data_IF_250199638897
#
_entry.id   IF_250199638897
#
_cell.length_a   1.000
_cell.length_b   1.000
_cell.length_c   1.000
_cell.angle_alpha   90.00
_cell.angle_beta   90.00
_cell.angle_gamma   90.00
#
_symmetry.space_group_name_H-M   'P 1'
#
loop_
_entity.id
_entity.type
_entity.pdbx_description
1 polymer ?
#
# COMPACT_ATOMS: atom_id res chain seq x y z
N UNK A 1 -31.58 79.56 8.36
CA UNK A 1 -32.22 78.61 9.53
C UNK A 1 -31.57 77.25 9.86
N UNK A 2 -30.98 77.27 10.93
CA UNK A 2 -30.76 75.68 11.01
C UNK A 2 -29.91 74.90 10.76
N UNK A 3 -28.89 74.88 11.83
CA UNK A 3 -27.94 73.54 11.73
C UNK A 3 -28.08 72.28 11.75
N UNK A 4 -27.07 71.56 12.84
CA UNK A 4 -26.10 70.90 11.74
C UNK A 4 -25.31 69.48 11.72
N UNK A 5 -24.25 69.88 10.97
CA UNK A 5 -23.27 68.66 10.49
C UNK A 5 -22.81 68.21 11.56
N UNK A 6 -21.49 67.10 11.77
CA UNK A 6 -20.51 66.46 11.95
C UNK A 6 -20.39 66.09 13.72
N UNK A 7 -19.08 65.18 14.35
CA UNK A 7 -17.92 64.88 13.76
C UNK A 7 -17.27 63.65 13.62
N UNK A 8 -15.91 63.40 13.24
CA UNK A 8 -15.02 62.45 13.01
C UNK A 8 -13.83 62.51 13.92
N UNK A 9 -12.73 61.58 13.86
CA UNK A 9 -11.71 61.23 14.09
C UNK A 9 -11.00 61.35 15.95
N UNK A 10 -10.03 60.35 15.81
CA UNK A 10 -8.46 60.97 16.04
C UNK A 10 -7.99 60.13 17.63
N UNK A 11 -7.19 59.03 17.57
CA UNK A 11 -5.79 58.82 18.18
C UNK A 11 -4.75 59.00 19.11
N UNK A 12 -3.84 59.05 19.61
CA UNK A 12 -2.62 58.32 19.50
C UNK A 12 -1.33 57.92 20.86
N UNK A 13 -0.47 57.56 21.23
CA UNK A 13 0.33 56.71 21.90
C UNK A 13 1.28 56.72 22.93
N UNK A 14 2.09 55.51 23.28
CA UNK A 14 3.81 55.89 24.19
C UNK A 14 3.75 54.61 24.94
N UNK A 15 5.13 54.10 25.01
CA UNK A 15 6.96 54.09 25.04
C UNK A 15 7.47 53.50 26.40
N UNK A 16 7.94 53.09 26.48
CA UNK A 16 9.48 52.01 27.17
C UNK A 16 10.10 53.38 28.11
N UNK A 17 10.25 52.13 29.66
CA UNK A 17 11.55 52.01 30.25
C UNK A 17 11.52 51.09 31.02
N UNK A 18 13.03 50.27 31.58
CA UNK A 18 13.30 49.41 32.60
C UNK A 18 14.14 50.57 33.46
N UNK A 19 14.31 50.16 34.66
CA UNK A 19 15.58 48.72 34.75
C UNK A 19 15.99 47.84 36.35
N UNK A 20 16.51 47.54 36.21
CA UNK A 20 17.28 46.66 37.93
C UNK A 20 16.72 46.33 39.07
N UNK A 21 17.23 45.26 40.48
CA UNK A 21 18.34 44.78 40.19
C UNK A 21 18.18 43.26 41.75
N UNK A 22 18.73 42.36 42.01
CA UNK A 22 19.24 41.95 43.11
C UNK A 22 18.51 41.38 44.36
N UNK A 23 18.47 40.58 45.04
CA UNK A 23 19.40 39.64 45.47
C UNK A 23 18.86 38.40 45.99
N UNK A 24 19.70 37.09 46.10
CA UNK A 24 19.51 36.49 47.20
C UNK A 24 18.45 34.86 47.72
N UNK A 25 18.25 34.07 48.01
CA UNK A 25 18.12 32.78 49.14
C UNK A 25 17.33 31.67 48.53
N UNK A 26 18.46 30.84 48.74
CA UNK A 26 17.61 29.37 49.24
C UNK A 26 17.41 29.21 50.38
N UNK A 27 16.42 28.50 51.02
CA UNK A 27 17.00 27.20 51.13
C UNK A 27 15.36 25.90 51.10
N UNK A 28 15.54 24.42 51.02
CA UNK A 28 14.73 23.58 51.28
C UNK A 28 14.78 23.08 52.48
N UNK A 29 13.90 22.41 52.86
CA UNK A 29 12.98 21.20 52.67
C UNK A 29 11.74 21.33 53.62
N UNK A 30 11.00 20.13 53.66
CA UNK A 30 9.81 19.97 55.02
C UNK A 30 8.63 19.82 54.49
N UNK A 31 7.92 18.98 54.74
CA UNK A 31 6.92 17.41 55.47
C UNK A 31 5.36 18.24 55.96
N UNK A 32 4.77 16.94 55.63
CA UNK A 32 3.59 17.30 56.34
C UNK A 32 1.94 17.30 55.20
N UNK A 33 1.65 16.57 55.17
CA UNK A 33 -0.15 16.07 55.56
C UNK A 33 -1.37 17.07 55.24
N UNK A 34 -2.33 16.15 55.16
CA UNK A 34 -3.50 16.42 54.94
C UNK A 34 -4.39 17.25 54.43
N UNK A 35 -5.58 17.12 53.50
CA UNK A 35 -6.78 17.17 53.71
C UNK A 35 -7.67 18.41 51.99
N UNK A 36 -8.47 17.87 52.23
CA UNK A 36 -9.24 18.45 51.40
C UNK A 36 -10.23 19.32 50.83
N UNK A 37 -10.78 20.40 49.94
CA UNK A 37 -11.49 21.44 49.95
C UNK A 37 -12.19 21.37 48.38
N UNK A 38 -13.82 21.01 48.91
CA UNK A 38 -14.81 20.91 48.07
C UNK A 38 -14.95 22.11 46.53
N UNK A 39 -15.69 20.89 45.75
CA UNK A 39 -16.52 21.51 44.70
C UNK A 39 -18.36 20.58 44.90
N UNK A 40 -18.84 21.41 45.83
CA UNK A 40 -20.46 21.27 45.37
C UNK A 40 -20.91 21.83 44.23
N UNK A 41 -21.86 21.88 43.53
CA UNK A 41 -23.26 21.30 43.68
C UNK A 41 -23.25 21.33 42.26
N UNK A 42 -24.58 20.13 41.68
CA UNK A 42 -26.06 20.17 41.87
C UNK A 42 -26.32 20.17 40.43
N UNK A 43 -27.54 19.44 39.65
CA UNK A 43 -28.80 19.05 40.25
C UNK A 43 -29.25 17.54 39.42
N UNK A 44 -29.78 17.04 40.29
CA UNK A 44 -30.91 15.62 40.40
C UNK A 44 -31.49 15.59 40.42
N UNK A 45 -32.77 15.21 39.87
CA UNK A 45 -34.08 14.93 39.86
C UNK A 45 -34.37 13.71 39.69
N UNK A 46 -35.52 13.49 40.75
CA UNK A 46 -35.74 11.71 41.15
C UNK A 46 -36.88 11.46 39.80
N UNK A 47 -37.27 10.52 39.57
CA UNK A 47 -38.38 9.64 39.45
C UNK A 47 -38.34 8.05 39.56
N UNK A 48 -39.57 7.73 40.59
CA UNK A 48 -39.07 6.04 41.19
C UNK A 48 -40.00 5.29 40.12
N UNK A 49 -39.56 4.08 40.51
CA UNK A 49 -40.13 3.10 39.59
C UNK A 49 -41.68 2.59 39.34
N UNK A 50 -41.91 1.82 39.23
CA UNK A 50 -42.92 0.63 39.11
C UNK A 50 -42.89 -0.48 38.55
N UNK A 51 -42.27 -1.86 39.20
CA UNK A 51 -42.61 -3.13 39.07
C UNK A 51 -43.73 -3.50 38.78
N UNK A 52 -44.25 -4.20 37.53
CA UNK A 52 -44.45 -5.83 37.98
C UNK A 52 -44.07 -6.16 36.10
N UNK A 53 -43.37 -7.47 36.20
CA UNK A 53 -44.07 -8.90 36.13
C UNK A 53 -43.39 -9.62 35.49
N UNK A 54 -42.92 -10.85 36.65
CA UNK A 54 -42.00 -11.82 36.13
C UNK A 54 -42.49 -13.17 35.26
N UNK A 55 -42.38 -12.92 34.02
CA UNK A 55 -42.90 -14.24 33.12
C UNK A 55 -41.90 -14.95 33.27
N UNK A 56 -41.98 -16.05 33.98
CA UNK A 56 -41.39 -17.40 33.66
C UNK A 56 -41.12 -17.97 32.28
N UNK A 57 -39.79 -17.88 31.57
CA UNK A 57 -39.85 -18.66 30.39
C UNK A 57 -39.52 -19.60 30.95
N UNK A 58 -40.16 -21.14 30.30
CA UNK A 58 -39.35 -22.37 30.27
C UNK A 58 -38.11 -22.30 29.40
N UNK A 59 -37.16 -23.54 30.03
CA UNK A 59 -35.81 -23.81 29.43
C UNK A 59 -35.94 -24.00 28.14
N UNK A 60 -35.52 -24.16 27.01
CA UNK A 60 -35.74 -24.44 25.61
C UNK A 60 -35.46 -25.83 25.76
N UNK A 61 -36.17 -26.65 25.05
CA UNK A 61 -35.97 -28.49 24.78
C UNK A 61 -35.43 -28.55 23.92
N UNK A 62 -34.08 -29.02 24.24
CA UNK A 62 -33.30 -30.05 23.20
C UNK A 62 -33.99 -30.72 22.27
N UNK A 63 -33.75 -30.44 20.77
CA UNK A 63 -34.45 -31.65 19.88
C UNK A 63 -33.98 -33.47 20.27
N UNK A 64 -34.70 -33.90 20.48
CA UNK A 64 -34.23 -35.47 20.13
C UNK A 64 -34.18 -35.75 19.04
N UNK A 65 -32.67 -36.56 18.83
CA UNK A 65 -32.82 -37.12 17.11
C UNK A 65 -34.24 -37.98 16.98
N UNK A 66 -35.08 -37.29 16.02
CA UNK A 66 -35.93 -37.70 15.16
C UNK A 66 -35.15 -38.94 13.95
N UNK A 67 -35.37 -40.34 14.01
CA UNK A 67 -34.93 -41.00 13.52
C UNK A 67 -35.19 -40.55 11.88
N UNK A 68 -34.38 -40.58 11.20
CA UNK A 68 -34.74 -40.56 9.57
C UNK A 68 -35.60 -41.98 9.19
N UNK A 69 -36.30 -41.56 8.06
CA UNK A 69 -36.73 -42.88 7.06
C UNK A 69 -35.75 -43.65 6.71
N UNK A 70 -35.98 -44.61 6.41
CA UNK A 70 -34.96 -45.60 5.65
C UNK A 70 -35.01 -44.86 3.82
N UNK A 71 -33.76 -44.77 3.73
CA UNK A 71 -33.37 -44.76 1.85
C UNK A 71 -33.66 -45.70 1.80
N UNK A 72 -34.79 -45.81 0.87
CA UNK A 72 -34.95 -46.77 0.02
C UNK A 72 -34.03 -46.63 -1.29
N UNK A 73 -32.88 -47.93 -1.24
CA UNK A 73 -31.24 -48.01 -2.26
C UNK A 73 -32.61 -48.23 -3.97
N UNK A 74 -32.24 -47.42 -4.45
CA UNK A 74 -32.39 -46.80 -6.11
C UNK A 74 -31.07 -47.44 -6.51
N UNK A 75 -31.39 -48.27 -7.77
CA UNK A 75 -30.66 -48.98 -8.41
C UNK A 75 -29.61 -47.93 -8.95
N UNK A 76 -28.96 -47.94 -8.69
CA UNK A 76 -27.67 -46.77 -9.80
C UNK A 76 -27.49 -47.32 -10.95
N UNK A 77 -28.13 -47.06 -12.16
CA UNK A 77 -28.06 -47.32 -13.33
C UNK A 77 -27.41 -45.57 -13.95
N UNK A 78 -26.20 -46.48 -14.75
CA UNK A 78 -25.66 -45.49 -15.48
C UNK A 78 -23.93 -44.72 -15.38
N UNK A 79 -23.30 -45.33 -14.67
CA UNK A 79 -21.60 -45.06 -15.10
C UNK A 79 -21.23 -45.59 -16.22
N UNK A 80 -20.30 -45.08 -16.78
CA UNK A 80 -19.88 -45.75 -18.13
C UNK A 80 -18.63 -46.24 -17.63
N UNK A 81 -18.43 -47.54 -18.16
CA UNK A 81 -17.54 -48.40 -17.39
C UNK A 81 -16.30 -47.96 -18.91
N UNK A 82 -15.01 -47.72 -18.12
CA UNK A 82 -14.00 -47.40 -18.62
C UNK A 82 -13.43 -49.13 -19.32
N UNK A 83 -13.22 -49.78 -20.08
CA UNK A 83 -12.66 -50.64 -20.71
C UNK A 83 -11.04 -50.20 -20.48
N UNK A 84 -10.26 -51.73 -19.83
CA UNK A 84 -9.04 -51.34 -19.79
C UNK A 84 -8.12 -51.98 -21.35
N UNK A 85 -9.03 -52.11 -22.25
CA UNK A 85 -8.01 -52.83 -23.41
C UNK A 85 -8.30 -51.69 -24.75
N UNK A 86 -8.33 -50.83 -24.48
CA UNK A 86 -8.03 -49.92 -25.43
C UNK A 86 -6.47 -49.12 -25.46
N UNK A 87 -5.49 -49.91 -25.38
CA UNK A 87 -4.00 -49.56 -26.08
C UNK A 87 -3.60 -50.47 -26.98
N UNK A 88 -4.40 -50.19 -28.12
CA UNK A 88 -3.64 -50.68 -29.57
C UNK A 88 -2.69 -50.37 -30.07
N UNK A 89 -1.62 -50.84 -29.94
CA UNK A 89 -0.62 -50.66 -30.35
C UNK A 89 -0.60 -51.50 -32.27
N UNK A 90 -0.13 -50.64 -33.08
CA UNK A 90 0.21 -50.74 -34.46
C UNK A 90 0.96 -52.09 -34.44
N UNK A 91 0.73 -53.26 -35.70
CA UNK A 91 0.69 -54.18 -36.04
C UNK A 91 1.94 -54.68 -36.10
N UNK A 92 2.78 -55.59 -36.05
CA UNK A 92 4.09 -56.03 -36.24
C UNK A 92 3.92 -57.99 -35.96
N UNK A 93 3.74 -58.82 -37.00
CA UNK A 93 3.59 -60.05 -37.14
C UNK A 93 5.19 -60.98 -36.58
N UNK A 94 5.05 -62.12 -36.25
CA UNK A 94 6.45 -62.70 -35.71
C UNK A 94 7.28 -63.35 -37.09
N UNK A 95 8.47 -63.47 -37.10
CA UNK A 95 9.16 -63.98 -37.43
C UNK A 95 11.13 -63.71 -38.04
N UNK A 96 11.53 -63.23 -37.30
CA UNK A 96 12.82 -63.27 -37.48
C UNK A 96 13.84 -63.16 -36.08
N UNK A 97 15.22 -64.26 -35.98
CA UNK A 97 15.88 -64.57 -35.20
C UNK A 97 17.11 -63.33 -35.13
N UNK A 98 17.71 -63.61 -33.74
CA UNK A 98 18.35 -61.95 -33.12
C UNK A 98 20.09 -61.56 -34.07
N UNK A 99 19.99 -60.16 -34.26
CA UNK A 99 21.59 -60.26 -34.74
C UNK A 99 22.06 -58.63 -34.25
N UNK A 100 23.11 -59.44 -33.79
CA UNK A 100 23.90 -58.28 -32.58
C UNK A 100 24.25 -57.25 -33.31
N UNK A 101 24.07 -55.65 -33.17
CA UNK A 101 24.53 -54.62 -33.32
C UNK A 101 25.12 -53.88 -32.43
N UNK A 102 26.51 -54.00 -32.61
CA UNK A 102 28.04 -53.14 -31.57
C UNK A 102 27.26 -51.51 -32.43
N UNK A 103 27.64 -50.48 -31.73
CA UNK A 103 28.00 -49.41 -31.91
C UNK A 103 26.74 -48.63 -30.97
N UNK A 104 27.36 -47.81 -30.18
CA UNK A 104 26.84 -46.76 -29.47
C UNK A 104 26.50 -45.50 -29.97
N UNK A 105 25.75 -44.63 -30.65
CA UNK A 105 26.12 -43.11 -31.25
C UNK A 105 26.64 -42.46 -30.22
N UNK A 106 28.09 -42.25 -30.59
CA UNK A 106 28.55 -41.14 -29.58
C UNK A 106 28.09 -39.42 -29.78
N UNK A 107 28.37 -39.38 -28.62
CA UNK A 107 27.26 -37.74 -28.51
C UNK A 107 28.15 -36.87 -29.27
N UNK A 108 27.74 -36.25 -30.09
CA UNK A 108 28.91 -34.97 -31.29
C UNK A 108 29.50 -34.08 -29.85
N UNK A 109 30.56 -34.35 -29.87
CA UNK A 109 31.46 -33.15 -29.64
C UNK A 109 31.01 -31.74 -29.91
N UNK A 110 31.91 -30.96 -29.44
CA UNK A 110 31.70 -29.10 -29.04
C UNK A 110 32.12 -29.02 -30.17
N UNK A 111 31.02 -28.00 -30.81
CA UNK A 111 31.91 -27.43 -32.05
C UNK A 111 32.60 -26.34 -31.02
N UNK A 112 33.64 -25.51 -31.87
CA UNK A 112 34.55 -24.33 -31.39
C UNK A 112 33.32 -22.88 -31.75
N UNK A 113 33.35 -22.12 -30.80
CA UNK A 113 33.42 -20.70 -30.62
C UNK A 113 33.55 -19.94 -31.81
N UNK A 114 32.48 -19.87 -32.64
CA UNK A 114 32.35 -18.50 -33.72
C UNK A 114 32.78 -17.44 -33.39
N UNK A 115 33.69 -16.57 -33.24
CA UNK A 115 33.89 -15.36 -32.75
C UNK A 115 32.45 -14.48 -33.62
N UNK A 116 31.43 -14.17 -34.15
CA UNK A 116 31.04 -13.68 -34.89
C UNK A 116 29.35 -13.78 -34.10
N UNK A 117 29.06 -12.44 -33.71
CA UNK A 117 27.67 -12.36 -33.06
C UNK A 117 26.55 -13.10 -33.53
N UNK A 118 26.07 -14.14 -33.74
CA UNK A 118 24.84 -14.52 -33.99
C UNK A 118 23.74 -13.71 -34.70
N UNK A 119 23.01 -13.74 -35.73
CA UNK A 119 22.31 -12.58 -36.05
C UNK A 119 20.78 -13.43 -35.03
N UNK A 120 20.74 -12.88 -34.07
CA UNK A 120 19.23 -12.88 -33.64
C UNK A 120 18.28 -12.54 -34.00
N UNK A 121 17.03 -13.37 -34.22
CA UNK A 121 16.20 -12.53 -35.11
C UNK A 121 15.10 -11.06 -34.87
N UNK A 122 16.13 -10.81 -33.67
CA UNK A 122 15.71 -9.34 -32.99
C UNK A 122 16.16 -8.11 -33.73
N UNK A 123 17.60 -8.34 -34.32
CA UNK A 123 18.42 -7.61 -35.09
C UNK A 123 17.92 -7.44 -36.27
N UNK A 124 17.17 -8.65 -37.37
CA UNK A 124 16.85 -8.28 -38.44
C UNK A 124 15.34 -8.00 -38.60
N UNK A 125 14.78 -7.56 -37.46
CA UNK A 125 13.24 -7.10 -37.36
C UNK A 125 12.84 -5.69 -37.39
N UNK A 126 12.82 -4.98 -38.35
CA UNK A 126 12.86 -3.52 -38.55
C UNK A 126 11.63 -3.01 -37.40
N UNK A 127 11.63 -2.40 -36.67
CA UNK A 127 10.58 -2.02 -35.38
C UNK A 127 9.67 -1.51 -35.82
N UNK A 128 8.14 -2.45 -36.02
CA UNK A 128 7.50 -1.78 -36.41
C UNK A 128 6.67 -0.98 -35.38
N UNK A 129 6.27 0.41 -35.46
CA UNK A 129 5.50 1.28 -34.71
C UNK A 129 4.23 0.46 -33.99
N UNK A 130 4.08 0.52 -33.41
CA UNK A 130 2.50 0.15 -32.43
C UNK A 130 1.65 0.82 -33.36
N UNK A 131 -0.13 0.45 -33.36
CA UNK A 131 -0.87 1.23 -33.52
C UNK A 131 -1.29 2.13 -32.56
N UNK A 132 -1.80 2.94 -33.44
CA UNK A 132 -1.94 4.41 -32.01
C UNK A 132 -3.12 3.70 -31.51
N UNK A 133 -3.17 3.92 -30.08
CA UNK A 133 -4.25 3.21 -28.89
C UNK A 133 -5.70 4.20 -29.03
N UNK A 134 -4.95 5.39 -29.00
CA UNK A 134 -6.75 6.34 -28.72
C UNK A 134 -6.43 7.35 -29.54
N UNK A 135 -7.18 8.67 -29.63
CA UNK A 135 -7.77 10.21 -30.57
C UNK A 135 -7.99 9.87 -31.69
N UNK A 136 -7.75 10.98 -32.49
CA UNK A 136 -7.51 11.26 -33.94
C UNK A 136 -7.02 10.34 -34.79
N UNK A 137 -5.45 10.15 -34.06
CA UNK A 137 -4.73 9.08 -34.56
C UNK A 137 -5.18 7.90 -34.92
N UNK A 138 -5.83 7.16 -33.92
CA UNK A 138 -6.77 6.11 -34.04
C UNK A 138 -7.72 6.16 -35.25
N UNK A 139 -8.16 7.33 -35.17
CA UNK A 139 -9.27 7.29 -36.37
C UNK A 139 -8.72 7.70 -37.76
N UNK A 140 -7.68 8.19 -37.65
CA UNK A 140 -7.09 8.11 -39.03
C UNK A 140 -6.13 7.02 -39.51
N UNK A 141 -5.48 6.08 -38.52
CA UNK A 141 -4.98 4.87 -38.93
C UNK A 141 -6.10 3.90 -39.21
N UNK A 142 -7.18 3.98 -38.73
CA UNK A 142 -8.83 3.05 -39.32
C UNK A 142 -9.02 3.73 -40.50
N UNK A 143 -9.17 5.14 -40.79
CA UNK A 143 -9.82 5.91 -41.83
C UNK A 143 -8.75 5.58 -42.65
N UNK A 144 -7.46 5.40 -42.66
CA UNK A 144 -6.14 5.17 -44.21
C UNK A 144 -6.79 3.34 -44.13
N UNK A 145 -7.21 2.36 -43.56
CA UNK A 145 -6.71 1.04 -43.62
C UNK A 145 -5.60 0.57 -43.18
N UNK A 146 -5.25 1.51 -42.37
CA UNK A 146 -3.74 0.95 -41.86
C UNK A 146 -2.43 1.27 -42.82
N UNK A 147 -2.75 2.40 -43.62
CA UNK A 147 -1.84 2.70 -44.35
C UNK A 147 -0.69 3.51 -43.35
N UNK A 148 -1.44 4.78 -42.77
CA UNK A 148 -0.89 5.60 -41.93
C UNK A 148 -0.91 5.71 -40.47
N UNK A 149 0.08 5.12 -40.31
CA UNK A 149 0.36 5.16 -38.93
C UNK A 149 1.07 6.00 -38.25
N UNK A 150 0.91 7.02 -37.68
CA UNK A 150 1.32 8.07 -36.94
C UNK A 150 1.92 7.77 -35.70
N UNK A 151 2.33 6.48 -35.19
CA UNK A 151 2.46 5.57 -33.65
C UNK A 151 1.86 6.36 -33.04
N UNK A 152 1.32 6.02 -31.89
CA UNK A 152 0.89 6.37 -30.83
C UNK A 152 1.62 7.52 -30.10
N UNK A 153 0.67 8.62 -29.48
CA UNK A 153 0.68 9.80 -28.90
C UNK A 153 2.61 10.10 -27.82
N UNK A 154 3.01 10.91 -27.97
CA UNK A 154 4.33 11.08 -26.94
C UNK A 154 3.58 11.01 -25.69
N UNK A 155 2.86 10.92 -25.21
CA UNK A 155 1.81 11.02 -24.02
C UNK A 155 1.46 9.35 -23.82
N UNK A 156 0.81 8.76 -24.82
CA UNK A 156 0.35 7.52 -24.43
C UNK A 156 1.62 6.47 -24.53
N UNK A 157 3.05 6.58 -25.27
CA UNK A 157 3.87 5.99 -25.25
C UNK A 157 4.47 6.12 -23.69
N UNK A 158 4.87 7.30 -23.36
CA UNK A 158 5.11 7.80 -22.22
C UNK A 158 4.31 7.09 -20.59
N UNK A 159 3.26 6.66 -21.07
CA UNK A 159 2.34 6.20 -19.74
C UNK A 159 2.40 4.38 -20.35
N UNK A 160 2.61 3.89 -21.25
CA UNK A 160 3.36 2.52 -21.72
C UNK A 160 4.28 2.50 -21.07
N UNK A 161 5.51 2.92 -21.32
CA UNK A 161 6.53 3.20 -20.80
C UNK A 161 6.52 2.89 -18.82
N UNK A 162 5.80 3.80 -18.31
CA UNK A 162 5.61 3.98 -16.88
C UNK A 162 4.54 2.58 -16.81
N UNK A 163 3.83 2.12 -17.13
CA UNK A 163 2.95 0.81 -17.47
C UNK A 163 3.94 -0.31 -17.16
N UNK A 164 4.78 -0.18 -18.08
CA UNK A 164 5.95 -1.70 -18.58
C UNK A 164 7.23 -0.79 -17.16
N UNK A 165 6.98 -0.19 -16.65
CA UNK A 165 8.07 0.19 -15.62
C UNK A 165 7.22 -0.84 -14.18
N UNK A 166 6.01 -0.34 -13.91
CA UNK A 166 5.11 -0.90 -12.93
C UNK A 166 5.26 -2.04 -13.03
N UNK A 167 5.34 -2.91 -14.60
CA UNK A 167 4.63 -4.34 -14.25
C UNK A 167 6.06 -5.41 -14.45
N UNK A 168 7.29 -4.83 -14.09
CA UNK A 168 9.13 -4.92 -14.25
C UNK A 168 8.38 -6.25 -13.10
N UNK A 169 9.12 -7.38 -13.10
CA UNK A 169 8.62 -8.95 -12.33
C UNK A 169 9.54 -8.98 -11.30
N UNK A 170 8.50 -9.28 -10.08
CA UNK A 170 9.26 -8.96 -8.41
C UNK A 170 9.26 -10.72 -8.56
N UNK A 171 10.50 -10.53 -7.65
CA UNK A 171 10.77 -12.12 -7.16
C UNK A 171 10.48 -12.19 -5.65
N UNK A 172 9.96 -12.69 -5.71
CA UNK A 172 9.54 -12.21 -3.81
C UNK A 172 8.45 -11.31 -3.82
N UNK A 173 8.60 -10.83 -2.27
CA UNK A 173 7.71 -9.93 -1.76
C UNK A 173 8.55 -8.77 -1.69
N UNK A 174 8.39 -7.33 -1.96
CA UNK A 174 8.93 -6.46 -2.12
C UNK A 174 8.09 -5.35 -1.00
N UNK A 175 8.56 -4.99 0.10
CA UNK A 175 8.03 -4.30 1.36
C UNK A 175 8.31 -2.51 0.95
N UNK A 176 7.01 -1.80 1.00
CA UNK A 176 7.09 -0.58 0.95
C UNK A 176 6.45 0.32 2.48
N UNK A 177 7.31 1.13 3.15
CA UNK A 177 6.79 1.38 4.04
C UNK A 177 6.36 3.37 3.71
N UNK A 178 5.65 3.39 3.89
CA UNK A 178 4.89 4.88 4.39
C UNK A 178 5.54 5.62 6.02
N UNK A 179 6.10 6.97 5.73
CA UNK A 179 6.54 7.74 6.93
C UNK A 179 6.00 8.80 6.97
N UNK A 180 6.01 9.41 7.50
CA UNK A 180 5.32 11.05 8.17
C UNK A 180 5.64 11.33 9.52
N UNK A 181 6.01 12.20 9.98
CA UNK A 181 6.51 12.83 11.43
C UNK A 181 5.43 13.42 11.71
N UNK A 182 4.44 13.59 10.70
CA UNK A 182 3.14 14.92 11.39
C UNK A 182 1.42 14.44 10.43
N UNK A 183 0.36 13.97 11.53
CA UNK A 183 -0.98 13.89 10.85
C UNK A 183 -1.01 14.76 10.24
N UNK A 184 -2.18 14.12 9.31
CA UNK A 184 -2.94 14.86 7.91
C UNK A 184 -1.75 15.10 7.08
N UNK A 185 -0.41 14.93 6.68
CA UNK A 185 0.09 14.92 5.04
C UNK A 185 -0.25 14.43 4.02
N UNK A 186 -1.30 13.20 4.49
CA UNK A 186 -2.04 12.14 3.53
C UNK A 186 -1.48 11.13 3.30
N UNK A 187 -0.30 10.93 4.26
CA UNK A 187 0.31 9.35 4.39
C UNK A 187 -0.42 8.01 4.05
N UNK A 188 -1.54 8.06 4.94
CA UNK A 188 -2.73 6.63 4.17
C UNK A 188 -3.09 7.11 2.90
N UNK A 189 -3.85 8.40 2.72
CA UNK A 189 -4.01 8.44 1.09
C UNK A 189 -2.98 7.84 -0.01
N UNK A 190 -1.91 8.37 0.56
CA UNK A 190 -0.80 8.26 -0.52
C UNK A 190 -0.58 6.48 -0.88
N UNK A 191 -0.44 5.59 1.08
CA UNK A 191 -0.44 4.51 0.72
C UNK A 191 -1.73 3.69 0.36
N UNK A 192 -2.53 4.10 0.40
CA UNK A 192 -3.85 3.30 -0.42
C UNK A 192 -3.80 3.88 -2.00
N UNK A 193 -3.71 5.04 -2.27
CA UNK A 193 -3.57 5.23 -4.02
C UNK A 193 -2.91 5.01 -4.28
N UNK A 194 -1.46 4.69 -3.97
CA UNK A 194 -0.44 4.21 -4.74
C UNK A 194 -0.81 2.31 -4.54
N UNK A 195 -0.89 2.25 -4.08
CA UNK A 195 -1.44 0.54 -3.79
C UNK A 195 -2.43 -0.10 -4.67
N UNK A 196 -3.98 0.83 -4.60
CA UNK A 196 -4.35 0.93 -5.91
C UNK A 196 -4.25 1.14 -7.48
N UNK A 197 -3.13 1.93 -7.80
CA UNK A 197 -2.19 2.15 -8.16
C UNK A 197 -1.53 0.76 -9.11
N UNK A 198 -0.84 0.51 -8.22
CA UNK A 198 0.59 -0.89 -8.13
C UNK A 198 -1.15 -1.98 -8.49
N UNK A 199 -2.01 -2.19 -8.06
CA UNK A 199 -2.93 -3.55 -7.90
C UNK A 199 -3.83 -3.25 -9.12
N UNK A 200 -3.79 -2.02 -10.13
CA UNK A 200 -4.72 -1.44 -10.92
C UNK A 200 -4.21 -2.20 -12.38
N UNK A 201 -2.38 -1.92 -12.56
CA UNK A 201 -1.86 -2.01 -13.57
C UNK A 201 -1.17 -3.41 -12.96
N UNK A 202 -0.48 -3.76 -12.28
CA UNK A 202 0.25 -5.17 -12.31
C UNK A 202 -1.16 -6.28 -11.85
N UNK A 203 -0.74 -7.54 -12.98
CA UNK A 203 -1.20 -8.56 -12.29
C UNK A 203 -0.57 -9.49 -11.25
N UNK A 204 0.01 -9.08 -10.14
CA UNK A 204 0.08 -9.84 -8.89
C UNK A 204 -0.37 -9.01 -7.97
N UNK A 205 -0.32 -9.92 -6.59
CA UNK A 205 -1.32 -9.56 -5.54
C UNK A 205 -0.36 -8.47 -4.72
N UNK A 206 -1.24 -7.33 -4.32
CA UNK A 206 -0.88 -6.12 -3.48
C UNK A 206 -1.72 -6.02 -2.55
N UNK A 207 -0.86 -5.78 -1.34
CA UNK A 207 -1.53 -5.61 -0.07
C UNK A 207 -0.73 -4.85 0.89
N UNK A 208 -2.02 -3.71 1.27
CA UNK A 208 -1.76 -2.80 2.20
C UNK A 208 -2.32 -3.03 3.44
N UNK A 209 -1.38 -3.08 4.66
CA UNK A 209 -1.46 -2.98 5.86
C UNK A 209 -1.21 -1.75 6.66
N UNK A 210 -2.34 -1.69 7.67
CA UNK A 210 -2.32 -0.42 8.41
C UNK A 210 -1.46 -0.54 9.91
N UNK A 211 -0.61 0.02 10.19
CA UNK A 211 0.98 -0.50 11.05
C UNK A 211 0.58 0.54 12.42
N UNK A 212 -0.84 1.20 12.42
CA UNK A 212 -1.23 2.47 13.31
C UNK A 212 -1.49 2.17 14.75
N UNK A 213 -0.44 1.76 15.96
CA UNK A 213 -0.83 1.42 17.02
C UNK A 213 -2.26 2.21 17.40
N UNK A 214 -2.28 3.43 17.19
CA UNK A 214 -3.40 4.10 18.05
C UNK A 214 -4.76 4.22 17.71
N UNK A 215 -5.05 4.42 16.02
CA UNK A 215 -5.91 4.26 15.26
C UNK A 215 -5.36 4.32 13.52
N UNK A 216 -5.81 3.16 13.14
CA UNK A 216 -5.79 3.11 11.36
C UNK A 216 -6.97 3.48 11.20
N UNK A 217 -6.75 4.31 10.13
CA UNK A 217 -7.34 4.60 8.65
C UNK A 217 -7.25 4.32 7.52
N UNK A 218 -6.67 3.49 6.91
CA UNK A 218 -6.39 3.05 6.27
C UNK A 218 -7.57 2.13 5.71
N UNK A 219 -8.24 0.94 6.05
CA UNK A 219 -9.75 0.57 6.36
C UNK A 219 -10.49 1.14 5.56
N UNK A 220 -10.71 2.59 5.93
CA UNK A 220 -11.72 3.60 5.51
C UNK A 220 -11.08 3.73 3.83
N UNK A 221 -10.45 3.42 3.29
CA UNK A 221 -10.04 4.19 1.69
C UNK A 221 -10.71 3.00 1.09
N UNK A 222 -10.80 1.62 1.31
CA UNK A 222 -11.83 0.86 0.66
C UNK A 222 -13.28 0.25 0.86
N UNK A 223 -13.94 -0.47 0.02
CA UNK A 223 -15.35 -1.21 0.61
C UNK A 223 -14.15 -2.17 1.89
N UNK A 224 -15.26 -2.09 2.63
CA UNK A 224 -14.87 -3.59 3.71
C UNK A 224 -15.42 -4.35 3.08
N UNK A 225 -15.43 -5.55 3.05
CA UNK A 225 -15.98 -7.08 3.03
C UNK A 225 -15.69 -7.82 4.10
N UNK A 226 -14.74 -7.52 4.89
CA UNK A 226 -14.82 -8.71 6.13
C UNK A 226 -14.58 -7.40 7.36
N UNK A 227 -15.00 -7.82 8.55
CA UNK A 227 -14.53 -7.13 9.47
C UNK A 227 -13.45 -7.59 10.42
N UNK A 228 -12.73 -8.57 10.14
CA UNK A 228 -11.37 -9.53 10.60
C UNK A 228 -10.49 -8.26 10.41
N UNK A 229 -9.48 -8.46 11.46
CA UNK A 229 -8.41 -7.51 11.98
C UNK A 229 -7.32 -8.09 11.67
N UNK A 230 -5.98 -7.70 11.36
CA UNK A 230 -4.86 -7.76 12.03
C UNK A 230 -4.54 -8.92 12.84
N UNK A 231 -5.34 -8.46 14.08
CA UNK A 231 -5.10 -9.59 15.47
C UNK A 231 -6.05 -10.58 14.83
N UNK A 232 -6.93 -10.90 14.57
CA UNK A 232 -7.68 -12.09 14.12
C UNK A 232 -6.56 -12.85 13.23
N UNK A 233 -5.91 -12.03 11.98
CA UNK A 233 -4.96 -13.17 11.37
C UNK A 233 -3.88 -13.62 12.12
N UNK A 234 -3.46 -13.20 12.84
CA UNK A 234 -2.45 -13.60 14.03
C UNK A 234 -2.99 -14.60 15.40
N UNK A 235 -3.85 -14.46 15.22
CA UNK A 235 -4.54 -15.35 15.92
C UNK A 235 -4.76 -16.87 15.56
N UNK A 236 -4.54 -16.63 14.38
CA UNK A 236 -5.07 -17.82 13.36
C UNK A 236 -4.24 -17.83 12.84
N UNK A 237 -2.95 -17.57 12.78
CA UNK A 237 -1.70 -17.31 11.87
C UNK A 237 -1.07 -18.89 11.51
N UNK A 238 -0.73 -19.71 12.73
CA UNK A 238 -0.51 -21.29 12.65
C UNK A 238 -1.51 -21.74 11.43
N UNK A 239 -2.66 -21.43 11.07
CA UNK A 239 -3.99 -22.54 10.10
C UNK A 239 -3.35 -21.60 8.72
N UNK A 240 -2.65 -20.65 8.67
CA UNK A 240 -2.56 -19.71 6.90
C UNK A 240 -1.55 -20.89 6.18
N UNK A 241 -2.07 -21.98 5.18
CA UNK A 241 -1.23 -22.32 4.53
C UNK A 241 -1.15 -22.10 2.99
N UNK A 242 -1.92 -21.18 3.12
CA UNK A 242 -3.23 -21.14 0.98
C UNK A 242 -3.48 -19.29 1.21
N UNK A 243 -3.52 -19.00 0.25
CA UNK A 243 -3.98 -17.25 -0.01
C UNK A 243 -5.47 -17.13 0.16
N UNK A 244 -6.07 -18.33 0.39
CA UNK A 244 -7.64 -18.53 0.54
C UNK A 244 -7.78 -18.52 2.03
N UNK A 245 -6.88 -18.45 2.63
CA UNK A 245 -6.85 -17.98 4.07
C UNK A 245 -6.82 -16.96 4.85
N UNK A 246 -5.74 -16.55 4.11
CA UNK A 246 -5.53 -15.59 4.47
C UNK A 246 -5.95 -14.03 3.78
N UNK A 247 -7.31 -14.15 2.97
CA UNK A 247 -8.03 -13.42 1.87
C UNK A 247 -9.42 -13.59 2.82
N UNK A 248 -9.28 -14.45 3.74
CA UNK A 248 -10.44 -14.12 4.59
C UNK A 248 -10.28 -13.10 5.66
N UNK A 249 -9.51 -12.32 5.87
CA UNK A 249 -8.96 -11.20 6.56
C UNK A 249 -8.78 -10.41 6.14
N UNK A 250 -8.81 -10.02 4.68
CA UNK A 250 -8.65 -8.91 4.14
C UNK A 250 -9.90 -8.14 3.09
N UNK A 251 -10.07 -6.94 3.13
CA UNK A 251 -11.03 -6.72 2.24
C UNK A 251 -10.34 -6.19 0.78
N UNK A 252 -10.70 -6.29 -0.58
CA UNK A 252 -10.60 -5.65 -1.74
C UNK A 252 -11.00 -4.56 -2.07
N UNK A 253 -10.21 -4.06 -3.10
CA UNK A 253 -11.02 -2.60 -3.33
C UNK A 253 -11.22 -2.87 -4.77
N UNK A 254 -12.11 -2.07 -5.49
CA UNK A 254 -12.53 -2.24 -7.13
C UNK A 254 -11.01 -2.04 -8.19
N UNK A 255 -9.40 -1.85 -7.55
CA UNK A 255 -8.52 -1.61 -7.98
C UNK A 255 -7.91 -2.88 -8.17
N UNK A 256 -8.43 -4.26 -7.18
CA UNK A 256 -7.54 -4.97 -7.12
C UNK A 256 -7.00 -4.94 -5.81
N UNK A 257 -6.69 -3.79 -5.47
CA UNK A 257 -5.49 -3.87 -3.72
C UNK A 257 -6.62 -4.70 -2.98
N UNK A 258 -6.01 -5.17 -1.56
CA UNK A 258 -6.08 -5.50 -0.56
C UNK A 258 -5.37 -4.90 0.71
N UNK A 259 -6.60 -4.72 1.69
CA UNK A 259 -6.65 -3.85 2.94
C UNK A 259 -6.43 -4.95 4.16
N UNK A 260 -5.65 -4.90 5.14
CA UNK A 260 -5.42 -5.42 5.66
C UNK A 260 -6.10 -4.40 7.27
N UNK A 261 -7.09 -4.88 7.38
CA UNK A 261 -7.56 -3.32 8.87
C UNK A 261 -6.90 -3.80 10.07
N UNK A 262 -5.76 -2.51 10.72
CA UNK A 262 -5.78 -2.49 11.80
C UNK A 262 -7.09 -2.98 12.88
N UNK A 263 -6.52 -3.21 14.37
CA UNK A 263 -7.62 -3.00 15.36
C UNK A 263 -8.15 -1.53 15.63
N UNK A 264 -9.13 -1.18 15.58
CA UNK A 264 -9.91 -0.08 16.03
C UNK A 264 -10.24 0.13 17.54
N UNK A 265 -10.59 -0.81 18.54
CA UNK A 265 -10.77 -0.71 19.51
C UNK A 265 -10.20 -0.11 20.91
N UNK A 266 -9.90 0.87 21.26
CA UNK A 266 -9.22 0.91 22.28
C UNK A 266 -9.25 0.48 23.82
N UNK A 267 -10.10 -0.41 24.13
CA UNK A 267 -10.16 -0.95 24.89
C UNK A 267 -9.36 -2.16 24.74
N UNK A 268 -8.92 -2.62 23.81
CA UNK A 268 -8.17 -3.44 23.72
C UNK A 268 -6.65 -3.58 23.86
N UNK A 269 -6.27 -3.39 25.51
CA UNK A 269 -5.13 -2.52 25.72
C UNK A 269 -4.08 -3.34 25.24
N UNK A 270 -3.81 -4.21 24.46
CA UNK A 270 -2.16 -4.80 23.91
C UNK A 270 -1.90 -3.90 22.50
N UNK A 271 -0.51 -3.47 23.01
CA UNK A 271 -0.33 -2.13 22.06
C UNK A 271 0.59 -3.28 20.76
N UNK A 272 -0.20 -3.00 19.57
CA UNK A 272 0.49 -3.47 18.18
C UNK A 272 1.96 -3.51 18.19
N UNK A 273 2.67 -4.83 18.35
CA UNK A 273 4.14 -4.97 19.01
C UNK A 273 5.17 -4.90 17.44
N UNK A 274 6.23 -5.29 18.07
CA UNK A 274 7.21 -5.52 16.92
C UNK A 274 7.14 -6.86 16.40
N UNK A 275 7.28 -7.79 17.12
CA UNK A 275 7.05 -8.89 17.16
C UNK A 275 5.77 -9.71 16.03
N UNK A 276 4.24 -8.54 16.54
CA UNK A 276 3.54 -9.28 15.89
C UNK A 276 3.22 -8.58 14.24
N UNK A 277 3.63 -7.57 14.40
CA UNK A 277 4.17 -6.53 12.87
C UNK A 277 4.91 -8.13 12.17
N UNK A 278 6.37 -8.52 12.60
CA UNK A 278 6.92 -9.53 11.74
C UNK A 278 6.25 -10.52 11.79
N UNK A 279 5.63 -11.46 12.38
CA UNK A 279 4.43 -12.36 11.97
C UNK A 279 3.88 -12.33 11.14
N UNK A 280 2.77 -10.76 11.32
CA UNK A 280 2.10 -10.87 10.08
C UNK A 280 2.76 -10.54 8.87
N UNK A 281 3.60 -9.86 8.61
CA UNK A 281 4.77 -9.63 7.29
C UNK A 281 5.46 -11.04 6.67
N UNK A 282 5.39 -12.00 8.03
CA UNK A 282 5.63 -13.29 7.56
C UNK A 282 4.86 -14.07 6.78
N UNK A 283 3.72 -13.75 7.35
CA UNK A 283 1.86 -14.45 6.48
C UNK A 283 2.09 -13.54 5.22
N UNK A 284 1.94 -12.25 5.16
CA UNK A 284 1.74 -11.50 3.39
C UNK A 284 2.58 -11.60 2.81
N UNK A 285 3.70 -12.01 2.93
CA UNK A 285 5.38 -12.22 1.77
C UNK A 285 5.34 -13.52 1.34
N UNK A 286 4.70 -14.40 1.97
CA UNK A 286 4.07 -15.95 1.26
C UNK A 286 3.26 -15.51 0.14
N UNK A 287 2.61 -14.36 0.19
CA UNK A 287 0.94 -14.68 -0.69
C UNK A 287 0.55 -13.26 -1.64
N UNK A 288 1.78 -12.47 -1.13
CA UNK A 288 1.42 -11.25 -2.07
C UNK A 288 2.84 -10.53 -2.29
N UNK A 289 3.27 -10.35 -3.49
CA UNK A 289 4.64 -9.68 -4.19
C UNK A 289 4.46 -8.24 -3.96
N UNK A 290 3.81 -7.60 -3.50
CA UNK A 290 3.95 -6.01 -2.79
C UNK A 290 2.96 -6.18 -1.55
N UNK A 291 3.67 -5.62 -0.63
CA UNK A 291 3.11 -5.49 0.95
C UNK A 291 3.85 -3.94 1.03
N UNK A 292 2.16 -3.49 1.44
CA UNK A 292 2.59 -1.71 1.87
C UNK A 292 2.12 -1.47 2.98
N UNK A 293 3.32 -0.98 4.13
CA UNK A 293 2.93 -0.45 5.40
C UNK A 293 2.67 0.68 5.80
N UNK A 294 1.55 1.39 6.12
CA UNK A 294 1.00 2.45 6.50
C UNK A 294 1.49 2.47 7.92
N UNK A 295 2.42 2.97 8.41
CA UNK A 295 2.66 3.33 9.69
C UNK A 295 2.32 4.04 10.21
N UNK A 296 2.00 4.65 11.31
CA UNK A 296 1.58 5.62 12.68
C UNK A 296 2.75 6.59 12.53
N UNK A 297 1.87 7.97 12.46
CA UNK A 297 2.78 9.42 12.60
C UNK A 297 3.88 9.35 13.28
N UNK A 298 4.22 8.38 14.66
CA UNK A 298 4.91 8.22 15.66
C UNK A 298 6.72 7.71 15.15
N UNK A 299 7.56 8.27 15.17
CA UNK A 299 9.15 7.28 14.85
C UNK A 299 9.42 6.75 15.92
N UNK A 300 8.90 6.92 17.31
CA UNK A 300 9.30 6.36 18.21
C UNK A 300 8.90 4.87 19.01
N UNK A 301 7.53 4.62 18.21
CA UNK A 301 7.17 3.34 18.31
C UNK A 301 7.71 1.75 18.36
N UNK A 302 7.99 0.88 19.14
CA UNK A 302 8.61 -0.43 19.08
C UNK A 302 8.42 -0.82 17.44
N UNK A 303 7.08 -0.80 17.05
CA UNK A 303 7.20 -1.54 15.64
C UNK A 303 7.58 -0.20 14.49
N UNK A 304 8.27 0.76 14.88
CA UNK A 304 9.14 1.33 13.91
C UNK A 304 10.11 0.45 13.23
N UNK A 305 10.93 0.10 14.57
CA UNK A 305 12.14 -0.31 14.15
C UNK A 305 12.23 -2.01 13.03
N UNK A 306 11.27 -2.47 13.47
CA UNK A 306 10.95 -3.78 12.69
C UNK A 306 10.18 -3.66 11.38
N UNK A 307 9.78 -2.33 11.58
CA UNK A 307 9.41 -2.38 9.77
C UNK A 307 10.07 -1.32 9.05
N UNK A 308 11.39 -0.76 9.89
CA UNK A 308 12.14 -0.55 9.07
C UNK A 308 13.64 -1.07 8.71
N UNK A 309 14.19 -2.00 9.68
CA UNK A 309 14.77 -3.56 9.43
C UNK A 309 14.36 -4.43 8.51
N UNK A 310 13.11 -4.28 8.55
CA UNK A 310 12.48 -5.25 6.96
C UNK A 310 12.00 -4.46 5.39
N UNK A 311 12.01 -2.88 5.78
CA UNK A 311 10.96 -2.78 4.65
C UNK A 311 12.73 -2.52 3.26
N UNK A 312 12.24 -2.73 2.17
CA UNK A 312 12.84 -2.70 1.22
C UNK A 312 13.03 -1.70 0.32
N UNK A 313 11.92 -0.52 0.54
CA UNK A 313 12.02 1.00 0.28
C UNK A 313 11.18 1.76 0.99
N UNK A 314 11.66 3.27 1.52
CA UNK A 314 10.64 4.30 2.43
C UNK A 314 9.90 4.62 1.40
N UNK A 315 8.75 5.16 1.88
CA UNK A 315 8.04 6.68 0.91
C UNK A 315 8.02 7.87 2.12
N UNK A 316 8.67 8.70 2.44
CA UNK A 316 8.42 9.44 2.75
C UNK A 316 7.59 10.91 2.38
N UNK A 317 6.94 10.65 2.88
CA UNK A 317 5.27 11.60 2.94
C UNK A 317 5.42 12.93 3.36
N UNK A 318 5.73 14.36 2.74
CA UNK A 318 4.93 15.65 3.15
C UNK A 318 4.03 16.55 2.46
N UNK A 319 3.58 17.27 3.40
CA UNK A 319 2.56 18.20 2.69
C UNK A 319 3.68 19.13 2.24
N UNK A 320 2.37 19.77 1.10
CA UNK A 320 3.34 21.34 0.25
C UNK A 320 3.42 22.48 1.05
N UNK A 321 3.87 22.07 1.76
CA UNK A 321 3.77 23.60 3.45
C UNK A 321 5.54 23.22 3.56
N UNK A 322 5.56 24.76 4.70
CA UNK A 322 7.04 24.86 4.94
C UNK A 322 7.11 23.50 6.39
N UNK A 323 5.97 23.86 7.12
CA UNK A 323 5.94 22.62 8.45
C UNK A 323 6.65 21.16 7.63
N UNK A 324 5.14 21.09 6.53
CA UNK A 324 5.42 19.47 6.29
C UNK A 324 6.94 19.18 5.38
N UNK A 325 7.59 20.62 4.58
CA UNK A 325 9.02 19.85 4.58
C UNK A 325 9.64 19.83 5.88
N UNK A 326 10.00 20.54 6.64
CA UNK A 326 10.63 20.82 7.98
C UNK A 326 10.20 19.52 8.55
N UNK A 327 9.04 18.99 8.54
CA UNK A 327 8.78 17.82 9.15
C UNK A 327 9.30 16.54 8.44
N UNK A 328 9.36 16.41 7.57
CA UNK A 328 9.83 15.44 6.88
C UNK A 328 11.41 15.11 6.77
N UNK A 329 11.92 16.33 6.66
CA UNK A 329 13.56 16.72 6.87
C UNK A 329 14.31 16.03 8.20
N UNK A 330 13.38 16.37 9.24
CA UNK A 330 13.63 16.12 10.63
C UNK A 330 13.24 14.51 11.07
N UNK A 331 12.89 13.89 9.62
CA UNK A 331 11.75 12.42 9.99
C UNK A 331 14.00 11.83 8.89
N UNK A 332 13.98 12.36 8.03
CA UNK A 332 15.27 11.83 7.63
C UNK A 332 16.67 11.91 7.75
N UNK A 333 16.89 13.58 8.92
CA UNK A 333 17.51 13.50 10.00
C UNK A 333 17.62 12.67 11.31
N UNK A 334 16.42 12.12 11.14
CA UNK A 334 16.55 11.01 12.75
C UNK A 334 17.07 9.74 11.83
N UNK A 335 16.67 9.29 10.67
CA UNK A 335 16.90 7.91 10.17
C UNK A 335 18.42 7.77 10.22
N UNK A 336 18.58 8.88 9.57
CA UNK A 336 20.52 8.84 9.55
C UNK A 336 21.38 8.61 10.59
N UNK A 337 20.49 9.86 11.32
CA UNK A 337 20.92 9.31 12.81
C UNK A 337 21.04 8.13 13.89
N UNK A 338 20.20 7.42 13.71
CA UNK A 338 20.08 5.93 13.81
C UNK A 338 20.34 4.76 13.04
N UNK A 339 21.37 5.61 11.93
CA UNK A 339 22.04 3.86 11.03
C UNK A 339 21.17 3.56 10.00
N UNK A 340 20.00 3.98 9.41
CA UNK A 340 19.32 4.13 8.21
C UNK A 340 19.89 4.51 6.85
N UNK A 341 21.03 5.34 7.12
CA UNK A 341 21.71 6.27 5.99
C UNK A 341 21.18 5.61 4.58
N UNK A 342 21.85 4.31 4.63
CA UNK A 342 21.04 3.80 3.09
C UNK A 342 19.31 3.40 2.70
N UNK A 343 18.78 3.23 3.74
CA UNK A 343 17.18 3.69 3.50
C UNK A 343 16.92 4.81 3.21
N UNK A 344 17.34 6.14 3.76
CA UNK A 344 17.36 7.36 3.79
C UNK A 344 17.83 7.82 1.98
N UNK A 345 18.86 7.44 1.23
CA UNK A 345 19.78 7.45 0.15
C UNK A 345 18.82 6.58 -0.40
N UNK A 346 18.28 5.84 -0.53
CA UNK A 346 17.05 4.47 -1.52
C UNK A 346 15.50 5.42 -1.30
N UNK A 347 15.37 6.37 -0.12
CA UNK A 347 13.91 6.39 -0.19
C UNK A 347 13.09 7.49 -1.27
N UNK A 348 12.39 7.33 -1.37
CA UNK A 348 11.47 8.06 -2.06
C UNK A 348 10.27 9.13 -1.15
N UNK A 349 10.82 10.76 -1.91
CA UNK A 349 9.90 11.49 -0.81
C UNK A 349 8.52 12.45 -1.76
N UNK A 350 7.93 12.07 -1.33
CA UNK A 350 6.31 12.67 -1.78
C UNK A 350 5.70 13.87 -1.06
N UNK A 351 5.72 14.82 -2.07
CA UNK A 351 4.74 16.24 -1.41
C UNK A 351 3.99 16.06 -1.81
N UNK A 352 2.93 15.77 -0.95
CA UNK A 352 1.62 15.68 -1.57
C UNK A 352 0.93 16.77 -0.79
N UNK A 353 0.23 17.80 -2.34
CA UNK A 353 -1.06 18.46 -2.06
C UNK A 353 -1.84 18.68 -1.66
N UNK A 354 -2.28 18.76 -0.05
CA UNK A 354 -3.44 18.64 0.55
C UNK A 354 -4.34 19.40 0.86
N UNK A 355 -4.09 20.65 -0.03
CA UNK A 355 -4.50 21.85 -0.25
C UNK A 355 -4.65 21.90 -1.67
N UNK A 356 -5.75 22.78 -2.60
CA UNK A 356 -5.62 23.63 -3.94
C UNK A 356 -4.98 24.90 -3.92
N UNK A 357 -4.33 25.39 -3.16
CA UNK A 357 -3.42 26.14 -3.25
C UNK A 357 -2.60 25.70 -1.99
N UNK A 358 -0.94 25.26 -3.09
CA UNK A 358 0.39 25.38 -2.32
C UNK A 358 0.44 27.04 -1.35
N UNK A 359 1.04 26.98 -0.24
CA UNK A 359 1.14 28.10 0.64
C UNK A 359 2.35 29.09 -0.43
N UNK A 360 2.55 30.14 0.00
CA UNK A 360 3.95 30.98 -0.55
C UNK A 360 5.13 29.97 -0.05
N UNK A 361 5.27 28.38 -0.49
CA UNK A 361 6.38 27.90 -0.32
C UNK A 361 6.79 27.15 -1.74
N UNK A 362 8.05 27.94 -2.07
CA UNK A 362 8.94 27.46 -3.10
C UNK A 362 9.40 25.91 -3.97
N UNK A 363 8.50 25.19 -4.36
CA UNK A 363 8.45 24.20 -4.74
C UNK A 363 9.70 23.71 -5.18
N UNK A 364 10.55 24.54 -6.16
CA UNK A 364 11.92 23.88 -6.72
C UNK A 364 12.87 23.90 -5.28
N UNK A 365 12.47 24.45 -4.35
CA UNK A 365 13.74 24.52 -3.32
C UNK A 365 13.25 22.99 -2.24
N UNK A 366 12.44 23.06 -1.78
CA UNK A 366 11.92 21.46 -1.45
C UNK A 366 12.48 20.73 -2.14
N UNK A 367 11.94 20.23 -3.52
CA UNK A 367 12.09 19.35 -4.38
C UNK A 367 13.93 19.15 -4.43
N UNK A 368 14.85 20.22 -4.45
CA UNK A 368 16.20 20.38 -4.58
C UNK A 368 16.76 19.56 -3.35
N UNK A 369 16.36 20.30 -2.13
CA UNK A 369 16.23 20.22 -0.55
C UNK A 369 16.16 18.27 -0.74
N UNK A 370 15.47 17.85 -1.31
CA UNK A 370 14.91 16.24 -0.94
C UNK A 370 15.85 15.24 -2.01
N UNK A 371 16.21 16.23 -2.97
CA UNK A 371 16.68 15.24 -4.28
C UNK A 371 18.16 14.78 -3.82
N UNK A 372 18.58 15.50 -2.66
CA UNK A 372 19.91 15.85 -2.39
C UNK A 372 20.08 14.26 -1.18
N UNK A 373 19.17 13.98 -0.43
CA UNK A 373 19.27 12.85 0.72
C UNK A 373 18.37 11.66 -0.15
N UNK A 374 17.06 11.68 -0.93
CA UNK A 374 17.01 10.76 -1.51
C UNK A 374 16.48 10.41 -2.79
N UNK A 375 16.56 9.15 -3.38
CA UNK A 375 16.71 8.86 -4.75
C UNK A 375 15.85 9.65 -5.62
N UNK A 376 14.75 9.93 -5.47
CA UNK A 376 13.46 10.53 -6.17
C UNK A 376 12.52 11.65 -5.41
N UNK A 377 12.07 12.38 -5.78
CA UNK A 377 11.14 13.55 -5.65
C UNK A 377 9.71 13.10 -6.14
N UNK A 378 8.74 12.76 -5.79
CA UNK A 378 7.46 13.20 -6.64
C UNK A 378 6.66 14.07 -6.09
N UNK A 379 5.70 14.91 -6.66
CA UNK A 379 4.89 15.72 -6.46
C UNK A 379 3.67 15.25 -6.79
N UNK A 380 2.39 15.18 -5.97
CA UNK A 380 1.09 14.26 -5.80
C UNK A 380 0.32 15.46 -5.51
N UNK A 381 -0.08 16.40 -7.09
CA UNK A 381 -1.18 17.00 -7.06
C UNK A 381 -2.23 17.42 -5.91
N UNK A 382 -3.26 18.14 -5.58
CA UNK A 382 -4.41 18.44 -5.16
C UNK A 382 -5.20 17.37 -6.16
N UNK A 383 -6.30 17.09 -5.17
CA UNK A 383 -7.48 16.14 -6.46
C UNK A 383 -8.45 16.26 -4.92
N UNK A 384 -9.53 16.58 -5.63
CA UNK A 384 -10.85 16.71 -4.73
C UNK A 384 -11.08 15.93 -3.58
N UNK A 385 -11.05 14.53 -4.94
CA UNK A 385 -11.81 12.89 -4.34
C UNK A 385 -10.82 12.74 -3.34
N UNK A 386 -9.46 12.92 -3.32
CA UNK A 386 -8.58 12.38 -2.20
C UNK A 386 -9.05 13.50 -0.94
N UNK A 387 -9.33 14.23 -0.86
CA UNK A 387 -9.39 15.39 0.33
C UNK A 387 -10.85 15.10 0.98
N UNK A 388 -11.91 14.19 0.34
CA UNK A 388 -13.10 14.19 0.68
C UNK A 388 -12.83 12.67 1.71
N UNK A 389 -11.58 12.08 2.21
CA UNK A 389 -10.99 11.44 3.02
C UNK A 389 -12.02 9.78 2.77
N UNK A 390 -13.26 9.55 2.18
CA UNK A 390 -13.61 8.29 2.34
C UNK A 390 -12.76 7.15 0.84
N UNK A 391 -13.58 6.24 0.46
CA UNK A 391 -13.07 5.18 -0.52
C UNK A 391 -12.45 5.84 -1.72
N UNK A 392 -11.22 5.47 -1.82
CA UNK A 392 -10.73 5.87 -3.32
C UNK A 392 -11.21 5.10 -4.71
N UNK A 393 -11.45 6.00 -5.57
CA UNK A 393 -11.87 5.69 -7.03
C UNK A 393 -10.76 5.99 -7.69
N UNK A 394 -10.06 5.03 -8.16
CA UNK A 394 -9.07 5.52 -9.36
C UNK A 394 -9.49 6.48 -10.52
N UNK A 395 -10.72 6.46 -11.14
CA UNK A 395 -11.56 6.77 -11.92
C UNK A 395 -11.83 8.04 -11.82
N UNK A 396 -12.90 8.78 -10.42
CA UNK A 396 -12.67 9.41 -10.16
C UNK A 396 -11.44 11.02 -9.98
N UNK A 397 -10.43 10.34 -9.92
CA UNK A 397 -9.11 11.26 -9.92
C UNK A 397 -9.13 12.31 -10.69
N UNK A 398 -8.35 13.24 -10.85
CA UNK A 398 -8.40 14.47 -11.71
C UNK A 398 -6.69 13.51 -12.61
N UNK A 399 -6.54 13.59 -14.08
CA UNK A 399 -5.85 13.29 -14.81
C UNK A 399 -4.36 13.69 -14.07
N UNK A 400 -3.91 14.51 -14.01
CA UNK A 400 -2.52 15.25 -13.26
C UNK A 400 -2.50 13.95 -12.31
N UNK A 401 -3.54 13.35 -11.11
CA UNK A 401 -3.27 13.16 -9.95
C UNK A 401 -2.69 11.48 -10.81
N UNK A 402 -3.49 10.80 -11.59
CA UNK A 402 -3.22 9.54 -12.08
C UNK A 402 -2.10 9.34 -12.60
N UNK A 403 -2.08 10.45 -12.58
CA UNK A 403 -0.20 10.16 -13.49
C UNK A 403 0.82 10.50 -12.75
N UNK A 404 0.83 11.27 -11.68
CA UNK A 404 1.75 11.79 -10.63
C UNK A 404 1.76 10.11 -10.01
N UNK A 405 0.50 9.26 -9.51
CA UNK A 405 0.04 7.84 -9.36
C UNK A 405 0.99 7.00 -9.70
N UNK A 406 0.84 6.77 -11.10
CA UNK A 406 1.62 6.09 -12.32
C UNK A 406 2.79 6.36 -12.40
N UNK A 407 3.57 7.40 -12.02
CA UNK A 407 4.93 8.05 -11.75
C UNK A 407 5.46 7.44 -10.60
N UNK A 408 4.74 7.71 -9.54
CA UNK A 408 5.49 7.08 -7.99
C UNK A 408 5.24 5.46 -8.31
N UNK A 409 4.36 5.14 -9.01
CA UNK A 409 4.59 3.37 -8.96
C UNK A 409 5.69 3.21 -9.62
N UNK A 410 5.75 3.29 -10.81
CA UNK A 410 7.32 3.72 -11.85
C UNK A 410 8.34 3.78 -11.12
N UNK A 411 8.54 4.79 -10.10
CA UNK A 411 9.86 4.77 -9.49
C UNK A 411 10.20 4.09 -8.29
N UNK A 412 8.41 3.73 -7.17
CA UNK A 412 9.16 2.47 -6.70
C UNK A 412 9.42 1.01 -7.73
N UNK A 413 8.72 1.01 -8.77
CA UNK A 413 9.16 -0.50 -9.22
C UNK A 413 10.96 -0.60 -9.67
N UNK A 414 11.26 0.84 -10.12
CA UNK A 414 12.42 1.08 -10.35
C UNK A 414 13.40 0.11 -9.56
N UNK A 415 13.33 0.61 -8.01
CA UNK A 415 14.18 -0.06 -6.69
C UNK A 415 13.98 -2.02 -6.73
N UNK A 416 13.34 -2.28 -7.97
CA UNK A 416 12.78 -3.69 -7.62
C UNK A 416 14.11 -4.80 -8.16
N UNK A 417 14.39 -5.80 -7.18
CA UNK A 417 15.72 -6.25 -7.24
C UNK A 417 15.11 -6.96 -8.67
N UNK A 418 16.25 -6.68 -9.88
CA UNK A 418 16.28 -7.31 -11.06
C UNK A 418 16.46 -8.63 -11.17
N UNK A 419 16.30 -9.13 -12.36
CA UNK A 419 16.87 -10.31 -12.82
C UNK A 419 18.18 -10.76 -12.63
N UNK A 420 19.33 -10.95 -11.76
CA UNK A 420 20.26 -10.89 -12.17
C UNK A 420 20.91 -12.48 -13.41
N UNK A 421 20.10 -12.70 -13.87
CA UNK A 421 20.71 -13.44 -15.11
C UNK A 421 20.66 -12.70 -16.74
N UNK A 422 21.02 -11.49 -16.48
CA UNK A 422 21.72 -10.69 -17.86
C UNK A 422 22.47 -9.12 -17.59
N UNK A 423 23.36 -9.75 -17.32
CA UNK A 423 24.76 -8.29 -17.01
C UNK A 423 24.79 -7.79 -18.45
N UNK A 424 23.83 -7.31 -19.23
CA UNK A 424 24.11 -7.16 -20.53
C UNK A 424 24.30 -5.83 -20.50
N UNK A 425 25.36 -5.47 -21.09
CA UNK A 425 26.20 -4.18 -22.11
C UNK A 425 26.12 -3.26 -21.88
N UNK A 426 26.50 -2.14 -20.31
CA UNK A 426 26.77 -0.90 -20.66
C UNK A 426 28.11 -0.90 -21.63
N UNK A 427 28.28 -0.45 -22.66
CA UNK A 427 29.69 -0.42 -23.28
C UNK A 427 29.05 0.94 -23.86
#
# INVERSE_FOLDING_TARGET
MGAPEQPTTQIPPQTSSAPAQQDAGEPQPESGGDAPTRAFAGFRTERRVPTPEHQQAAPPTAPRPGAMPPWDSTPVTGIPRVDPTAYGAYYAGPDAPPTQMQGAPQRPEHLPHTPYPELSTGMLLRPVQPPPSDGWRLLLYKMSGGLINLGESPRASRYNNLVAQVNRPLRGSYRVAFLSLKGGVGKTTIAATLGATFASIRGDRVVAVDANPDRGTLSQKIPLETAATVRQLLHDAGTIERYSDVRRYTSKGPSGLEVLASETDPAISEAFSAEDYGRILDILERFYGLVLTDCGPGLLHSVMKSVLDRADALVVVSSASIDGARSASATLDWLDAHGHEDLVRNSIAVINGVRPRPGKVDMNKVIEHFSRRCRAVQLVPFDPHLEEGAEIDLERLRRPTREALTELAAIVADGFPGDQRNPGVLG
#
